data_IF_836631585819
#
_entry.id   IF_836631585819
#
_cell.length_a   1.000
_cell.length_b   1.000
_cell.length_c   1.000
_cell.angle_alpha   90.00
_cell.angle_beta   90.00
_cell.angle_gamma   90.00
#
_symmetry.space_group_name_H-M   'P 1'
#
loop_
_entity.id
_entity.type
_entity.pdbx_description
1 polymer ?
#
# COMPACT_ATOMS: atom_id res chain seq x y z
N UNK A 1 49.45 7.72 0.33
CA UNK A 1 49.12 6.44 0.59
C UNK A 1 48.26 6.04 1.58
N UNK A 2 46.98 5.71 1.67
CA UNK A 2 46.49 5.78 2.80
C UNK A 2 46.90 4.25 4.25
N UNK A 3 46.54 4.76 5.07
CA UNK A 3 47.69 4.24 5.74
C UNK A 3 46.01 3.22 6.19
N UNK A 4 45.08 2.92 5.47
CA UNK A 4 44.00 2.40 6.75
C UNK A 4 43.84 1.08 5.69
N UNK A 5 43.84 0.17 6.34
CA UNK A 5 43.07 -1.41 6.16
C UNK A 5 42.22 -1.60 5.20
N UNK A 6 42.17 -1.93 3.66
CA UNK A 6 41.42 -1.84 3.09
C UNK A 6 39.97 -3.22 3.65
N UNK A 7 39.26 -2.91 4.01
CA UNK A 7 37.98 -3.43 4.66
C UNK A 7 37.11 -4.47 3.27
N UNK A 8 36.85 -3.85 2.67
CA UNK A 8 35.89 -4.31 0.58
C UNK A 8 37.02 -4.98 0.31
N UNK A 9 37.78 -5.90 0.66
CA UNK A 9 38.74 -6.54 -0.23
C UNK A 9 38.60 -7.64 -1.22
N UNK A 10 39.38 -8.54 -1.81
CA UNK A 10 38.95 -9.04 -2.24
C UNK A 10 38.60 -10.75 -1.64
N UNK A 11 38.87 -10.93 -0.60
CA UNK A 11 38.61 -12.11 0.62
C UNK A 11 37.39 -11.61 0.89
N UNK A 12 37.11 -10.71 1.02
CA UNK A 12 35.33 -10.06 1.53
C UNK A 12 34.34 -10.45 0.67
N UNK A 13 34.56 -9.90 -0.69
CA UNK A 13 33.63 -10.15 -1.78
C UNK A 13 33.88 -11.88 -2.24
N UNK A 14 34.91 -12.63 -2.13
CA UNK A 14 34.93 -14.51 -2.03
C UNK A 14 34.28 -14.56 -1.22
N UNK A 15 33.47 -14.29 0.24
CA UNK A 15 32.69 -15.00 1.15
C UNK A 15 31.75 -14.41 1.37
N UNK A 16 31.18 -12.92 0.81
CA UNK A 16 30.76 -12.27 1.14
C UNK A 16 28.67 -12.87 0.65
N UNK A 17 28.38 -13.51 1.73
CA UNK A 17 26.69 -14.11 1.86
C UNK A 17 25.59 -12.68 1.78
N UNK A 18 25.14 -13.18 0.48
CA UNK A 18 24.01 -11.22 0.33
C UNK A 18 22.70 -12.45 0.29
N UNK A 19 22.54 -11.30 1.36
CA UNK A 19 21.06 -11.43 1.95
C UNK A 19 19.48 -11.49 0.62
N UNK A 20 18.75 -12.21 0.90
CA UNK A 20 17.67 -12.34 -0.03
C UNK A 20 17.11 -11.26 -0.56
N UNK A 21 16.90 -11.11 -2.02
CA UNK A 21 16.59 -10.17 -2.81
C UNK A 21 15.70 -8.94 -2.08
N UNK A 22 14.61 -9.30 -1.61
CA UNK A 22 13.95 -8.62 -1.17
C UNK A 22 14.05 -7.85 0.22
N UNK A 23 15.30 -8.63 0.93
CA UNK A 23 15.29 -7.69 1.96
C UNK A 23 16.63 -6.81 1.65
N UNK A 24 17.48 -7.16 0.72
CA UNK A 24 18.31 -6.11 0.33
C UNK A 24 17.86 -4.70 -0.53
N UNK A 25 16.36 -4.99 -0.73
CA UNK A 25 15.57 -4.12 -0.99
C UNK A 25 14.89 -3.43 -0.32
N UNK A 26 14.94 -3.69 1.16
CA UNK A 26 14.09 -3.56 1.96
C UNK A 26 12.82 -3.40 2.21
N UNK A 27 12.24 -4.11 1.52
CA UNK A 27 10.55 -4.35 1.19
C UNK A 27 10.20 -5.60 1.96
N UNK A 28 10.83 -6.47 2.91
CA UNK A 28 10.06 -7.69 3.11
C UNK A 28 10.45 -8.15 4.45
N UNK A 29 10.47 -7.93 5.80
CA UNK A 29 10.52 -8.89 6.75
C UNK A 29 10.66 -10.04 6.37
N UNK A 30 11.51 -11.26 6.10
CA UNK A 30 11.52 -12.48 6.23
C UNK A 30 10.74 -13.58 7.32
N UNK A 31 11.38 -12.84 9.11
CA UNK A 31 11.00 -13.18 9.80
C UNK A 31 9.34 -13.15 10.41
N UNK A 32 8.63 -11.50 10.55
CA UNK A 32 7.19 -11.66 10.03
C UNK A 32 6.97 -12.77 9.08
N UNK A 33 6.72 -12.49 7.56
CA UNK A 33 6.41 -13.09 6.65
C UNK A 33 6.63 -14.98 6.63
N UNK A 34 7.33 -15.43 7.33
CA UNK A 34 6.97 -16.63 7.82
C UNK A 34 6.07 -17.17 8.81
N UNK A 35 5.85 -16.56 9.54
CA UNK A 35 4.79 -16.49 10.48
C UNK A 35 3.00 -16.45 9.61
N UNK A 36 3.32 -15.87 9.27
CA UNK A 36 2.01 -15.33 8.30
C UNK A 36 1.53 -15.94 7.41
N UNK A 37 1.62 -16.53 6.78
CA UNK A 37 2.10 -17.19 5.42
C UNK A 37 2.07 -18.95 5.61
N UNK A 38 2.69 -19.11 6.52
CA UNK A 38 3.11 -20.86 6.71
C UNK A 38 1.65 -20.65 7.56
N UNK A 39 1.08 -22.44 6.23
CA UNK A 39 -0.21 -22.70 6.74
C UNK A 39 -0.21 -24.19 7.94
N UNK A 40 -0.76 -24.41 8.58
CA UNK A 40 -0.79 -25.83 9.37
C UNK A 40 -0.59 -27.12 8.49
N UNK A 41 -0.09 -28.08 8.81
CA UNK A 41 0.29 -29.13 7.58
C UNK A 41 -1.07 -29.73 7.85
N UNK A 42 -1.50 -30.27 8.48
CA UNK A 42 -3.01 -30.73 8.37
C UNK A 42 -3.70 -30.15 8.03
N UNK A 43 -3.82 -29.28 7.67
CA UNK A 43 -4.86 -28.22 6.32
C UNK A 43 -4.60 -28.59 4.90
N UNK A 44 -3.37 -29.45 4.99
CA UNK A 44 -3.13 -29.19 3.58
C UNK A 44 -2.97 -28.12 2.26
N UNK A 45 -4.19 -28.43 1.62
CA UNK A 45 -3.85 -27.08 0.37
C UNK A 45 -4.97 -26.19 0.52
N UNK A 46 -5.54 -25.71 1.79
CA UNK A 46 -6.55 -24.65 2.37
C UNK A 46 -5.37 -23.58 2.26
N UNK A 47 -5.48 -22.53 1.53
CA UNK A 47 -4.91 -21.55 1.72
C UNK A 47 -5.52 -20.27 3.02
N UNK A 48 -3.81 -20.04 3.25
CA UNK A 48 -4.11 -18.66 4.44
C UNK A 48 -3.99 -17.32 3.81
N UNK A 49 -5.09 -16.86 3.93
CA UNK A 49 -5.60 -15.43 3.12
C UNK A 49 -4.77 -14.68 3.90
N UNK A 50 -4.45 -13.60 3.48
CA UNK A 50 -3.94 -12.16 3.84
C UNK A 50 -4.39 -11.17 3.26
N UNK A 51 -4.58 -9.55 4.10
CA UNK A 51 -4.77 -8.34 3.60
C UNK A 51 -3.48 -7.99 4.00
N UNK A 52 -2.85 -7.43 2.37
CA UNK A 52 -1.89 -6.86 2.42
C UNK A 52 -2.01 -5.59 2.02
N UNK A 53 -1.34 -4.88 3.17
CA UNK A 53 -1.88 -2.90 3.26
C UNK A 53 -0.44 -2.40 2.79
N UNK A 54 -0.14 -1.62 1.92
CA UNK A 54 1.07 -0.74 1.75
C UNK A 54 0.56 0.60 1.13
N UNK A 55 1.02 1.98 2.03
CA UNK A 55 0.73 2.83 2.44
C UNK A 55 2.05 3.71 1.59
N UNK A 56 2.32 4.08 0.15
CA UNK A 56 2.95 4.90 -0.49
C UNK A 56 2.55 6.58 -0.63
N UNK A 57 3.67 7.40 -0.88
CA UNK A 57 3.47 8.60 -0.95
C UNK A 57 2.08 9.45 -1.52
N UNK A 58 1.41 8.59 -1.89
CA UNK A 58 0.42 9.29 -3.33
C UNK A 58 -0.92 8.28 -3.58
N UNK A 59 -0.79 6.87 -2.91
CA UNK A 59 -1.67 6.07 -3.28
C UNK A 59 -1.83 5.11 -2.35
N UNK A 60 -2.60 3.94 -1.86
CA UNK A 60 -2.81 3.05 -0.84
C UNK A 60 -3.24 1.67 -1.70
N UNK A 61 -2.44 1.16 -1.13
CA UNK A 61 -2.63 -0.53 -1.85
C UNK A 61 -3.31 -1.54 -1.13
N UNK A 62 -4.43 -1.97 -1.30
CA UNK A 62 -4.86 -2.95 -0.17
C UNK A 62 -5.08 -4.53 -1.31
N UNK A 63 -4.51 -5.46 -0.92
CA UNK A 63 -4.31 -6.77 -1.41
C UNK A 63 -5.23 -7.85 -0.81
N UNK A 64 -5.72 -8.98 -1.50
CA UNK A 64 -6.10 -10.22 -0.57
C UNK A 64 -5.24 -10.72 -1.23
N UNK A 65 -3.88 -11.92 -0.60
CA UNK A 65 -3.26 -12.93 -1.23
C UNK A 65 -2.98 -13.78 -0.21
N UNK A 66 -3.09 -15.04 -1.13
CA UNK A 66 -2.38 -16.32 -0.26
C UNK A 66 -1.29 -16.49 -1.20
N UNK A 67 -0.43 -17.83 -0.75
CA UNK A 67 1.17 -17.82 -0.84
C UNK A 67 1.05 -19.55 -1.56
N UNK A 68 1.77 -19.41 -3.10
CA UNK A 68 1.84 -20.58 -3.15
C UNK A 68 3.68 -21.02 -3.78
N UNK A 69 4.01 -21.82 -4.04
CA UNK A 69 5.52 -22.36 -3.91
C UNK A 69 6.05 -20.83 -5.57
N UNK A 70 5.48 -21.29 -6.43
CA UNK A 70 5.90 -20.29 -7.75
C UNK A 70 5.65 -18.66 -7.23
N UNK A 71 5.10 -18.26 -6.32
CA UNK A 71 4.86 -17.18 -5.82
C UNK A 71 3.09 -16.35 -5.18
N UNK A 72 3.16 -15.41 -4.74
CA UNK A 72 1.92 -15.05 -4.20
C UNK A 72 0.51 -14.36 -5.24
N UNK A 73 -0.24 -15.58 -5.17
CA UNK A 73 -1.12 -15.14 -5.61
C UNK A 73 -2.57 -14.18 -5.67
N UNK A 74 -2.84 -13.58 -6.01
CA UNK A 74 -3.20 -11.85 -5.64
C UNK A 74 -5.23 -12.39 -6.18
N UNK A 75 -6.14 -12.44 -4.64
CA UNK A 75 -7.24 -12.94 -4.90
C UNK A 75 -8.30 -11.54 -5.75
N UNK A 76 -7.82 -10.43 -5.19
CA UNK A 76 -8.49 -9.26 -4.98
C UNK A 76 -7.52 -8.25 -4.66
N UNK A 77 -7.70 -7.09 -5.18
CA UNK A 77 -6.59 -5.69 -5.05
C UNK A 77 -7.69 -4.71 -5.23
N UNK A 78 -7.29 -3.82 -4.55
CA UNK A 78 -8.45 -1.91 -4.48
C UNK A 78 -7.04 -0.66 -4.08
N UNK A 79 -7.48 0.26 -4.86
CA UNK A 79 -6.20 1.12 -5.03
C UNK A 79 -7.05 2.58 -4.24
N UNK A 80 -6.52 3.24 -3.64
CA UNK A 80 -7.00 4.58 -3.45
C UNK A 80 -6.92 5.78 -4.92
N UNK A 81 -5.91 5.34 -5.85
CA UNK A 81 -6.40 6.47 -7.09
C UNK A 81 -7.61 5.71 -7.72
N UNK A 82 -8.63 4.43 -7.28
CA UNK A 82 -9.95 4.27 -7.54
C UNK A 82 -10.81 4.95 -7.49
N UNK A 83 -10.72 5.91 -5.97
CA UNK A 83 -11.51 6.33 -5.33
C UNK A 83 -12.14 7.01 -5.93
N UNK A 84 -11.80 8.34 -7.13
CA UNK A 84 -12.40 8.95 -7.25
C UNK A 84 -13.40 8.55 -8.78
N UNK A 85 -13.65 7.41 -8.72
CA UNK A 85 -14.98 6.91 -8.99
C UNK A 85 -15.88 6.87 -8.29
N UNK A 86 -16.05 6.83 -7.20
CA UNK A 86 -16.65 6.75 -6.12
C UNK A 86 -17.08 8.25 -5.13
N UNK A 87 -16.60 9.59 -5.83
CA UNK A 87 -16.62 10.68 -5.38
C UNK A 87 -15.56 10.78 -4.57
N UNK A 88 -14.49 10.17 -3.94
CA UNK A 88 -13.20 10.93 -3.65
C UNK A 88 -12.51 11.62 -4.44
N UNK A 89 -12.12 12.52 -4.80
CA UNK A 89 -11.17 13.45 -6.00
C UNK A 89 -9.81 13.45 -5.25
N UNK A 90 -10.10 13.75 -3.70
CA UNK A 90 -8.42 14.32 -3.31
C UNK A 90 -8.56 13.59 -1.90
N UNK A 91 -7.29 13.68 -1.29
CA UNK A 91 -6.90 13.23 -0.13
C UNK A 91 -6.56 11.99 -0.28
N UNK A 92 -6.42 11.41 -1.25
CA UNK A 92 -6.52 9.76 -1.40
C UNK A 92 -5.17 9.42 -0.56
N UNK A 93 -4.95 10.08 0.53
CA UNK A 93 -3.58 8.74 1.37
C UNK A 93 -4.04 9.11 2.58
N UNK A 94 -5.15 10.01 3.54
CA UNK A 94 -5.55 9.89 4.35
C UNK A 94 -5.66 8.95 5.21
N UNK A 95 -6.32 8.94 6.41
CA UNK A 95 -7.10 8.13 6.90
C UNK A 95 -8.34 7.53 6.52
N UNK A 96 -9.16 8.44 5.96
CA UNK A 96 -10.76 7.81 5.37
C UNK A 96 -10.67 6.89 3.89
N UNK A 97 -10.02 8.08 3.16
CA UNK A 97 -8.79 6.92 2.26
C UNK A 97 -8.61 5.95 2.65
N UNK A 98 -8.32 5.77 3.44
CA UNK A 98 -7.62 3.88 3.85
C UNK A 98 -8.56 3.07 3.97
N UNK A 99 -9.15 3.66 4.74
CA UNK A 99 -11.05 3.11 5.22
C UNK A 99 -11.48 2.85 4.02
N UNK A 100 -11.96 3.94 3.05
CA UNK A 100 -12.88 3.23 1.64
C UNK A 100 -12.05 2.30 1.13
N UNK A 101 -10.89 2.22 0.61
CA UNK A 101 -9.71 1.25 0.15
C UNK A 101 -9.40 0.04 0.64
N UNK A 102 -10.00 0.07 1.80
CA UNK A 102 -10.50 -1.49 2.94
C UNK A 102 -11.66 -1.63 2.42
N UNK A 103 -12.56 -0.94 2.75
CA UNK A 103 -14.45 -1.32 2.25
C UNK A 103 -14.45 -1.60 0.56
N UNK A 104 -13.86 -0.83 -0.25
CA UNK A 104 -13.99 -1.50 -1.59
C UNK A 104 -13.05 -3.10 -2.03
N UNK A 105 -11.81 -2.67 -1.30
CA UNK A 105 -11.37 -4.39 -1.29
C UNK A 105 -12.43 -5.90 -0.96
N UNK A 106 -12.99 -5.74 0.25
CA UNK A 106 -13.85 -6.13 1.07
C UNK A 106 -15.42 -6.62 0.29
N UNK A 107 -15.89 -5.53 0.01
CA UNK A 107 -16.87 -5.86 -1.06
C UNK A 107 -17.06 -6.49 -2.50
N UNK A 108 -15.53 -5.93 -3.23
CA UNK A 108 -15.04 -6.56 -4.14
C UNK A 108 -14.82 -8.05 -4.48
N UNK A 109 -14.38 -8.22 -3.04
CA UNK A 109 -14.01 -9.64 -2.70
C UNK A 109 -15.05 -10.75 -2.36
N UNK A 110 -15.97 -10.02 -1.82
CA UNK A 110 -16.96 -10.66 -1.52
C UNK A 110 -18.24 -10.79 -2.43
N UNK A 111 -18.39 -9.91 -3.46
CA UNK A 111 -19.58 -10.02 -4.54
C UNK A 111 -18.35 -11.01 -5.36
N UNK A 112 -17.10 -11.00 -5.79
CA UNK A 112 -16.53 -12.10 -6.51
C UNK A 112 -16.73 -13.56 -6.10
N UNK A 113 -16.94 -13.75 -4.51
CA UNK A 113 -17.43 -14.92 -4.46
C UNK A 113 -18.61 -15.00 -4.07
N UNK A 114 -19.81 -13.70 -4.68
CA UNK A 114 -21.05 -14.26 -4.21
C UNK A 114 -21.73 -14.39 -2.78
N UNK A 115 -20.98 -13.87 -2.11
CA UNK A 115 -21.34 -14.05 -0.58
C UNK A 115 -21.48 -12.54 0.24
N UNK A 116 -21.89 -11.19 -0.76
CA UNK A 116 -21.53 -10.08 -0.63
C UNK A 116 -22.92 -9.54 0.11
N UNK A 117 -24.43 -10.62 -0.34
CA UNK A 117 -25.50 -10.12 0.48
C UNK A 117 -25.34 -10.84 1.80
N UNK A 118 -24.96 -11.95 1.63
CA UNK A 118 -24.63 -12.95 3.17
C UNK A 118 -24.15 -11.82 4.12
N UNK A 119 -22.91 -11.49 3.65
CA UNK A 119 -22.36 -10.29 4.73
C UNK A 119 -22.02 -9.04 3.87
N UNK A 120 -23.37 -8.49 4.71
CA UNK A 120 -23.19 -7.07 4.61
C UNK A 120 -21.86 -6.13 4.99
N UNK A 121 -21.81 -6.71 6.17
CA UNK A 121 -21.15 -6.14 7.16
C UNK A 121 -21.68 -4.81 7.75
N UNK A 122 -20.75 -3.96 8.64
CA UNK A 122 -21.46 -2.39 8.86
C UNK A 122 -21.78 -1.49 8.38
N UNK A 123 -23.20 -1.04 7.97
CA UNK A 123 -23.63 -0.27 7.15
C UNK A 123 -23.25 1.06 7.55
N UNK A 124 -23.64 1.27 8.53
CA UNK A 124 -24.10 2.65 9.08
C UNK A 124 -22.76 2.56 10.48
N UNK A 125 -21.66 3.48 10.12
CA UNK A 125 -19.92 3.64 10.57
C UNK A 125 -20.28 4.28 12.07
N UNK A 126 -20.32 3.42 12.70
CA UNK A 126 -20.15 4.10 14.50
C UNK A 126 -18.96 4.04 14.82
N UNK A 127 -17.47 3.53 14.66
CA UNK A 127 -16.51 3.47 14.86
C UNK A 127 -16.19 2.99 16.17
N UNK A 128 -17.31 2.07 16.45
CA UNK A 128 -16.92 1.14 17.50
C UNK A 128 -16.21 -0.57 17.05
N UNK A 129 -16.30 -1.31 18.07
CA UNK A 129 -15.98 -2.76 18.09
C UNK A 129 -17.29 -3.70 16.91
N UNK A 130 -16.56 -4.30 15.54
CA UNK A 130 -17.42 -4.84 14.87
C UNK A 130 -16.40 -6.09 14.79
N UNK A 131 -17.05 -7.57 14.58
CA UNK A 131 -16.64 -8.58 13.93
C UNK A 131 -17.66 -9.10 13.68
N UNK A 132 -17.09 -9.63 12.07
CA UNK A 132 -18.18 -10.71 11.69
C UNK A 132 -18.14 -12.11 11.78
N UNK A 133 -19.63 -12.58 12.09
CA UNK A 133 -19.52 -14.09 12.60
C UNK A 133 -20.08 -15.10 11.63
N UNK A 134 -19.77 -15.94 11.33
CA UNK A 134 -20.43 -16.93 10.24
C UNK A 134 -22.05 -16.96 10.55
N UNK A 135 -22.52 -17.47 9.75
CA UNK A 135 -23.98 -17.26 9.83
C UNK A 135 -24.21 -19.07 9.41
N UNK A 136 -25.05 -19.50 10.61
CA UNK A 136 -25.60 -21.11 10.44
C UNK A 136 -26.12 -21.27 8.77
N UNK A 137 -26.22 -22.65 8.28
CA UNK A 137 -26.47 -22.60 6.95
C UNK A 137 -26.03 -22.07 5.70
N UNK A 138 -24.69 -21.10 5.74
CA UNK A 138 -24.50 -20.46 4.45
C UNK A 138 -22.83 -19.95 4.70
N UNK A 139 -22.09 -20.23 4.09
CA UNK A 139 -20.83 -20.13 3.77
C UNK A 139 -20.31 -19.19 4.20
N UNK A 140 -18.72 -19.98 5.39
CA UNK A 140 -18.83 -19.60 6.43
C UNK A 140 -18.10 -17.82 6.10
N UNK A 141 -18.06 -16.89 6.99
CA UNK A 141 -17.38 -15.45 6.51
C UNK A 141 -15.70 -15.77 5.82
N UNK A 142 -15.30 -14.70 5.06
CA UNK A 142 -14.11 -14.43 4.95
C UNK A 142 -13.05 -14.75 5.74
N UNK A 143 -12.20 -15.07 6.21
CA UNK A 143 -11.20 -15.16 7.24
C UNK A 143 -9.49 -14.75 6.58
N UNK A 144 -9.29 -13.55 7.05
CA UNK A 144 -7.72 -13.61 6.69
C UNK A 144 -7.06 -12.47 7.70
N UNK A 145 -5.70 -12.32 7.40
CA UNK A 145 -4.79 -11.45 8.34
C UNK A 145 -4.56 -10.65 8.02
N UNK A 146 -4.21 -9.75 8.85
CA UNK A 146 -3.29 -8.24 8.52
C UNK A 146 -1.72 -8.38 8.11
N UNK A 147 -1.24 -8.15 6.96
CA UNK A 147 -0.07 -7.73 6.41
C UNK A 147 0.17 -6.70 6.57
N UNK A 148 0.84 -6.00 7.59
CA UNK A 148 1.21 -4.69 7.89
C UNK A 148 2.65 -4.41 7.01
N UNK A 149 3.72 -5.57 7.12
CA UNK A 149 4.88 -5.24 6.17
C UNK A 149 5.86 -4.70 6.90
N UNK A 150 6.23 -3.79 6.80
CA UNK A 150 7.27 -3.21 7.29
C UNK A 150 7.09 -1.67 7.99
N UNK A 151 5.53 -1.30 8.13
CA UNK A 151 5.19 -0.33 9.26
C UNK A 151 4.97 -0.11 10.60
N UNK A 152 5.58 0.41 10.90
CA UNK A 152 5.79 0.43 12.51
C UNK A 152 4.06 0.60 13.16
N UNK A 153 3.34 -0.29 13.64
CA UNK A 153 2.13 -0.38 13.95
C UNK A 153 1.68 0.25 15.40
N UNK A 154 1.77 1.64 15.71
CA UNK A 154 1.59 2.64 16.06
C UNK A 154 0.29 2.48 16.27
N UNK A 155 -0.61 3.66 17.65
CA UNK A 155 -2.00 3.97 17.86
C UNK A 155 -2.24 4.96 16.52
N UNK A 156 -3.48 4.55 15.50
CA UNK A 156 -3.48 5.49 15.21
C UNK A 156 -3.05 5.21 13.37
N UNK A 157 -2.37 4.51 13.52
CA UNK A 157 -1.61 4.37 11.98
C UNK A 157 -2.71 3.96 10.61
N UNK A 158 -2.82 4.51 10.04
CA UNK A 158 -4.06 4.40 8.64
C UNK A 158 -3.86 2.87 8.25
N UNK A 159 -2.81 1.80 8.39
CA UNK A 159 -3.24 0.51 8.01
C UNK A 159 -4.06 -0.11 9.09
N UNK A 160 -4.18 0.30 9.54
CA UNK A 160 -5.52 0.16 10.64
C UNK A 160 -7.11 0.84 10.02
N UNK A 161 -6.82 1.89 9.59
CA UNK A 161 -8.00 2.20 8.92
C UNK A 161 -8.28 1.46 7.95
N UNK A 162 -7.62 1.05 6.32
CA UNK A 162 -7.93 0.32 5.82
C UNK A 162 -8.39 -1.62 6.13
N UNK A 163 -7.96 -1.89 7.74
CA UNK A 163 -8.64 -2.88 8.11
C UNK A 163 -9.31 -2.57 8.55
N UNK A 164 -10.47 -1.95 9.22
CA UNK A 164 -11.56 -1.31 9.66
C UNK A 164 -12.52 -1.22 8.66
N UNK A 165 -11.76 -0.99 7.40
CA UNK A 165 -13.24 -0.73 6.56
C UNK A 165 -12.69 -2.07 5.69
N UNK A 166 -12.21 -3.37 5.75
CA UNK A 166 -12.09 -4.35 5.25
C UNK A 166 -13.26 -5.29 5.99
N UNK A 167 -13.27 -4.90 7.73
CA UNK A 167 -14.02 -5.62 8.62
C UNK A 167 -14.90 -4.90 8.66
N UNK A 168 -15.30 -3.94 7.97
CA UNK A 168 -16.94 -3.38 7.96
C UNK A 168 -17.45 -3.33 6.56
N UNK A 169 -16.84 -4.26 5.92
CA UNK A 169 -17.10 -4.16 4.47
C UNK A 169 -17.48 -5.78 4.12
N UNK A 170 -17.50 -6.69 5.44
CA UNK A 170 -17.91 -8.07 5.58
C UNK A 170 -16.52 -9.29 6.07
N UNK A 171 -15.39 -8.91 6.12
CA UNK A 171 -14.45 -9.77 6.21
C UNK A 171 -13.86 -10.06 7.81
N UNK A 172 -14.12 -11.08 8.11
CA UNK A 172 -13.64 -11.90 9.37
C UNK A 172 -11.90 -11.43 9.70
N UNK A 173 -11.53 -10.17 10.25
CA UNK A 173 -10.39 -10.14 10.74
C UNK A 173 -9.71 -9.93 12.11
N UNK A 174 -9.44 -11.05 12.69
CA UNK A 174 -8.89 -11.02 14.13
C UNK A 174 -8.09 -9.90 14.43
N UNK A 175 -9.04 -8.86 15.44
CA UNK A 175 -8.14 -7.25 15.63
C UNK A 175 -8.45 -7.21 17.42
N UNK A 176 -8.06 -6.06 17.47
CA UNK A 176 -8.02 -5.67 18.67
C UNK A 176 -8.40 -4.04 18.80
N UNK A 177 -8.85 -3.09 19.42
CA UNK A 177 -9.60 -1.97 19.58
C UNK A 177 -8.15 -1.27 19.90
N UNK A 178 -6.92 -1.61 20.35
CA UNK A 178 -5.89 -0.44 20.69
C UNK A 178 -4.95 -0.15 20.02
N UNK A 179 -5.13 -0.28 18.96
CA UNK A 179 -4.58 0.21 17.65
C UNK A 179 -5.11 1.27 16.80
N UNK A 180 -6.42 1.65 16.47
CA UNK A 180 -7.55 2.44 16.13
C UNK A 180 -7.18 3.72 17.13
N UNK A 181 -7.57 5.04 16.39
CA UNK A 181 -7.42 6.34 16.91
C UNK A 181 -8.88 6.09 17.48
N UNK A 182 -8.25 7.02 18.95
CA UNK A 182 -9.04 7.02 20.28
C UNK A 182 -9.37 6.19 21.14
N UNK A 183 -8.29 5.31 20.75
CA UNK A 183 -7.58 4.26 21.90
C UNK A 183 -6.57 5.38 22.79
N UNK A 184 -6.98 5.19 24.46
CA UNK A 184 -5.99 6.31 25.14
C UNK A 184 -5.22 4.81 25.79
N UNK A 185 -3.87 4.92 25.76
CA UNK A 185 -3.23 4.38 26.41
C UNK A 185 -2.75 4.47 27.97
N UNK A 186 -3.47 5.49 28.39
CA UNK A 186 -3.19 5.57 30.19
C UNK A 186 -4.60 5.06 30.50
N UNK A 187 -5.78 5.55 29.97
CA UNK A 187 -6.95 5.15 30.64
C UNK A 187 -6.94 3.69 30.65
N UNK A 188 -6.97 2.86 29.32
CA UNK A 188 -7.38 2.30 28.42
C UNK A 188 -8.59 1.79 27.88
N UNK A 189 -9.04 3.26 27.77
CA UNK A 189 -10.27 3.48 27.23
C UNK A 189 -10.58 3.25 25.69
N UNK A 190 -11.41 2.86 24.81
CA UNK A 190 -11.43 3.48 23.20
C UNK A 190 -12.79 4.30 23.11
N UNK A 191 -12.48 5.33 22.71
CA UNK A 191 -13.78 6.60 22.07
C UNK A 191 -13.81 6.17 21.00
N UNK A 192 -14.87 5.18 20.62
CA UNK A 192 -15.61 5.06 19.66
C UNK A 192 -15.57 6.13 18.28
N UNK A 193 -15.94 7.44 18.94
CA UNK A 193 -16.70 8.33 18.44
C UNK A 193 -15.60 9.63 17.99
N UNK A 194 -14.46 9.80 18.38
CA UNK A 194 -12.87 9.69 17.94
C UNK A 194 -12.53 9.09 16.68
N UNK A 195 -13.03 7.91 16.34
CA UNK A 195 -12.23 6.83 15.86
C UNK A 195 -13.39 7.03 14.55
N UNK A 196 -14.41 7.06 14.85
CA UNK A 196 -15.66 7.79 13.81
C UNK A 196 -15.20 8.70 12.74
N UNK A 197 -14.84 9.89 13.58
CA UNK A 197 -14.62 11.21 13.07
C UNK A 197 -13.32 10.86 12.41
N UNK A 198 -12.16 10.10 12.79
CA UNK A 198 -10.99 9.94 11.84
C UNK A 198 -11.36 9.04 10.45
N UNK A 199 -12.53 8.12 10.41
CA UNK A 199 -13.02 7.67 9.26
C UNK A 199 -13.68 8.13 8.32
N UNK A 200 -14.37 9.55 9.39
CA UNK A 200 -15.31 10.46 8.36
C UNK A 200 -14.70 11.48 7.68
N UNK A 201 -12.72 11.77 8.10
CA UNK A 201 -12.39 13.01 8.06
C UNK A 201 -12.37 14.11 8.53
N UNK A 202 -13.04 14.54 9.39
CA UNK A 202 -13.56 15.44 10.34
C UNK A 202 -12.06 16.18 10.52
N UNK A 203 -10.85 15.24 11.27
CA UNK A 203 -9.92 15.77 11.64
C UNK A 203 -9.12 16.35 10.41
N UNK A 204 -9.22 16.35 9.63
CA UNK A 204 -9.26 17.04 8.23
C UNK A 204 -9.92 18.40 8.15
N UNK A 205 -10.92 18.40 8.01
CA UNK A 205 -11.63 19.18 7.98
C UNK A 205 -11.78 20.64 9.04
N UNK A 206 -11.46 19.74 10.60
CA UNK A 206 -11.17 20.70 11.58
C UNK A 206 -9.65 21.31 11.28
N UNK A 207 -8.71 20.95 10.78
CA UNK A 207 -7.63 21.39 10.35
C UNK A 207 -7.78 22.48 8.74
N UNK A 208 -8.37 22.22 8.10
CA UNK A 208 -8.92 23.28 6.94
C UNK A 208 -9.61 24.48 7.64
N UNK A 209 -10.89 24.45 8.71
CA UNK A 209 -11.44 25.28 9.32
C UNK A 209 -10.22 26.37 10.24
N UNK A 210 -9.53 25.44 10.99
CA UNK A 210 -8.15 26.34 12.00
C UNK A 210 -7.78 27.32 10.72
N UNK A 211 -7.04 26.01 9.76
CA UNK A 211 -6.12 27.06 9.07
C UNK A 211 -6.91 28.44 7.85
N UNK A 212 -8.15 28.40 8.18
CA UNK A 212 -9.18 29.46 7.44
C UNK A 212 -8.99 31.00 8.06
N UNK A 213 -8.92 30.03 9.44
CA UNK A 213 -9.75 31.41 9.95
C UNK A 213 -7.93 32.13 10.59
N UNK A 214 -6.44 30.87 10.89
CA UNK A 214 -5.33 31.44 11.59
C UNK A 214 -4.82 32.02 10.12
N UNK A 215 -4.77 31.58 8.92
CA UNK A 215 -3.81 31.41 7.79
C UNK A 215 -3.94 31.11 6.91
N UNK A 216 -4.26 31.38 5.76
CA UNK A 216 -5.19 31.85 4.82
C UNK A 216 -4.16 31.33 3.49
N UNK A 217 -2.69 31.88 3.53
CA UNK A 217 -2.00 31.62 2.93
C UNK A 217 -1.38 30.29 3.03
N UNK A 218 -1.56 30.09 4.05
CA UNK A 218 -0.70 28.46 4.21
C UNK A 218 -2.45 27.20 4.10
N UNK A 219 -3.30 27.73 4.62
CA UNK A 219 -4.62 27.45 3.69
C UNK A 219 -4.41 26.90 1.93
N UNK A 220 -4.35 27.58 1.54
CA UNK A 220 -4.16 27.80 -0.02
C UNK A 220 -3.02 27.05 -0.50
N UNK A 221 -1.87 27.22 0.41
CA UNK A 221 -0.69 26.13 -0.43
C UNK A 221 -1.40 25.25 0.57
N UNK A 222 -1.63 24.42 1.06
CA UNK A 222 -1.67 23.31 1.89
C UNK A 222 -2.80 22.24 1.04
N UNK A 223 -4.17 22.65 0.94
CA UNK A 223 -5.08 22.77 0.54
C UNK A 223 -5.43 22.61 -1.15
N UNK A 224 -4.74 23.61 -1.78
CA UNK A 224 -5.02 24.29 -3.04
C UNK A 224 -5.51 22.73 -3.87
N UNK A 225 -5.59 21.78 -3.82
CA UNK A 225 -6.23 20.81 -4.23
C UNK A 225 -7.44 20.88 -4.15
N UNK A 226 -8.00 20.75 -2.70
CA UNK A 226 -9.10 21.03 -1.95
C UNK A 226 -10.30 21.79 -3.07
N UNK A 227 -9.61 23.03 -2.93
CA UNK A 227 -9.88 24.70 -3.16
C UNK A 227 -10.16 24.39 -4.81
N UNK A 228 -9.45 23.64 -5.43
CA UNK A 228 -9.69 23.01 -6.85
C UNK A 228 -10.82 22.48 -7.49
N UNK A 229 -10.98 21.76 -6.61
CA UNK A 229 -12.33 20.47 -6.64
C UNK A 229 -13.59 21.09 -5.91
N UNK A 230 -13.57 22.25 -5.12
CA UNK A 230 -14.46 22.69 -4.20
C UNK A 230 -14.88 21.88 -3.24
N UNK A 231 -13.81 21.37 -2.51
CA UNK A 231 -14.02 20.41 -1.35
C UNK A 231 -13.89 21.53 0.13
N UNK A 232 -14.96 21.67 0.58
CA UNK A 232 -15.07 22.79 1.80
C UNK A 232 -15.28 21.84 3.25
N UNK A 233 -14.63 22.43 4.21
CA UNK A 233 -14.66 21.66 5.76
C UNK A 233 -16.28 20.95 5.79
N UNK A 234 -17.09 21.62 5.60
CA UNK A 234 -18.26 21.11 6.11
C UNK A 234 -18.78 19.89 5.15
N UNK A 235 -18.85 19.87 3.63
CA UNK A 235 -19.00 18.95 2.63
C UNK A 235 -17.94 17.85 3.04
N UNK A 236 -16.68 17.33 3.80
CA UNK A 236 -15.97 16.52 4.03
C UNK A 236 -16.77 15.01 4.09
N UNK A 237 -17.35 14.86 5.40
CA UNK A 237 -17.99 14.06 6.05
C UNK A 237 -19.61 13.32 4.96
N UNK A 238 -20.00 14.35 4.78
CA UNK A 238 -21.29 14.03 3.54
C UNK A 238 -20.11 12.99 2.11
N UNK A 239 -19.33 13.80 1.84
CA UNK A 239 -18.16 13.52 0.52
C UNK A 239 -17.87 11.72 0.86
N UNK A 240 -17.13 11.63 2.01
CA UNK A 240 -16.75 10.11 2.62
C UNK A 240 -18.04 9.25 2.82
N UNK A 241 -19.24 9.99 3.49
CA UNK A 241 -20.32 8.88 3.36
C UNK A 241 -21.21 8.87 1.94
N UNK A 242 -21.18 9.48 1.16
CA UNK A 242 -21.85 9.03 -0.33
C UNK A 242 -20.82 8.01 -1.11
N UNK A 243 -19.49 8.33 -0.91
CA UNK A 243 -18.05 7.45 -1.43
C UNK A 243 -18.87 5.92 -0.69
N UNK A 244 -18.92 5.93 0.39
CA UNK A 244 -19.25 4.82 1.26
C UNK A 244 -20.58 3.84 0.56
N UNK A 245 -21.49 4.36 0.15
CA UNK A 245 -22.34 4.13 -0.18
C UNK A 245 -22.42 3.30 -1.80
N UNK A 246 -21.65 4.68 -2.56
CA UNK A 246 -21.36 3.96 -4.29
C UNK A 246 -20.61 2.92 -4.03
N UNK A 247 -19.35 2.62 -3.13
CA UNK A 247 -18.42 1.48 -2.68
C UNK A 247 -19.44 0.34 -2.65
N UNK A 248 -20.56 0.48 -1.57
CA UNK A 248 -21.55 -0.53 -1.77
C UNK A 248 -22.17 -1.00 -2.99
N UNK A 249 -23.01 -0.12 -3.40
CA UNK A 249 -23.24 -0.48 -4.71
C UNK A 249 -22.81 -0.51 -6.23
N UNK A 250 -21.53 -0.28 -6.13
CA UNK A 250 -20.62 -1.21 -7.00
C UNK A 250 -19.14 -1.29 -7.19
N UNK A 251 -19.11 -2.24 -6.10
CA UNK A 251 -17.80 -2.67 -6.23
C UNK A 251 -16.51 -3.27 -7.37
N UNK A 252 -17.07 -3.04 -8.12
CA UNK A 252 -16.76 -4.22 -9.41
C UNK A 252 -15.76 -3.57 -9.98
N UNK A 253 -14.18 -4.05 -10.35
CA UNK A 253 -13.14 -3.11 -11.04
C UNK A 253 -13.00 -3.68 -12.74
N UNK A 254 -14.05 -2.72 -13.09
CA UNK A 254 -13.29 -2.80 -14.59
C UNK A 254 -12.10 -1.93 -15.23
N UNK A 255 -11.46 -3.34 -16.02
CA UNK A 255 -10.22 -2.74 -16.86
C UNK A 255 -10.26 -2.11 -17.92
N UNK A 256 -8.69 -1.00 -17.94
CA UNK A 256 -9.36 -0.04 -18.97
C UNK A 256 -8.80 -0.67 -20.07
N UNK A 257 -9.51 -0.64 -21.41
CA UNK A 257 -8.73 -1.30 -22.59
C UNK A 257 -7.39 -1.05 -22.98
N UNK A 258 -7.10 -2.00 -23.77
CA UNK A 258 -5.30 -2.40 -24.03
C UNK A 258 -5.23 -1.36 -25.37
N UNK A 259 -4.33 -0.41 -24.89
CA UNK A 259 -3.70 0.58 -26.01
C UNK A 259 -2.84 -0.19 -27.14
N UNK A 260 -3.40 -0.30 -28.45
CA UNK A 260 -2.32 -0.58 -29.30
C UNK A 260 -0.98 0.40 -29.73
N UNK A 261 -0.29 0.14 -29.35
CA UNK A 261 1.48 1.62 -28.85
C UNK A 261 2.03 0.61 -29.19
N UNK A 262 3.20 1.60 -30.40
CA UNK A 262 4.32 1.30 -31.34
C UNK A 262 5.24 1.29 -30.06
N UNK A 263 6.07 -0.17 -29.78
CA UNK A 263 7.14 -0.44 -28.67
C UNK A 263 8.34 0.73 -29.24
N UNK A 264 8.79 1.85 -28.82
CA UNK A 264 10.02 2.42 -28.94
C UNK A 264 10.82 1.84 -27.63
N UNK A 265 12.33 1.64 -28.04
CA UNK A 265 13.29 1.62 -27.00
C UNK A 265 13.38 2.73 -26.24
N UNK A 266 13.37 2.54 -25.00
CA UNK A 266 14.03 3.90 -24.63
C UNK A 266 15.25 3.85 -23.88
N UNK A 267 15.95 2.25 -23.35
CA UNK A 267 16.75 1.77 -22.46
C UNK A 267 17.81 1.58 -23.43
N UNK A 268 19.30 1.97 -23.17
CA UNK A 268 20.34 1.83 -24.28
C UNK A 268 20.33 0.25 -24.30
N UNK A 269 20.84 -0.26 -25.16
CA UNK A 269 21.23 -1.68 -25.61
C UNK A 269 22.20 -2.25 -24.60
N UNK A 270 22.37 -3.53 -24.41
CA UNK A 270 23.62 -3.92 -24.04
C UNK A 270 24.36 -4.19 -24.88
N UNK A 271 25.87 -3.78 -25.11
CA UNK A 271 26.00 -3.61 -26.03
C UNK A 271 26.85 -5.81 -26.20
N UNK A 272 27.22 -5.89 -27.04
CA UNK A 272 27.75 -7.16 -27.53
C UNK A 272 28.97 -7.72 -27.17
N UNK A 273 29.96 -8.93 -27.17
CA UNK A 273 30.83 -9.04 -26.84
C UNK A 273 32.06 -8.36 -27.70
N UNK A 274 31.33 -8.81 -28.95
CA UNK A 274 32.30 -8.04 -29.84
C UNK A 274 32.11 -6.89 -30.10
N UNK A 275 31.00 -5.73 -29.57
CA UNK A 275 31.28 -4.52 -28.80
C UNK A 275 32.11 -3.85 -27.68
N UNK A 276 32.11 -4.93 -27.21
CA UNK A 276 32.93 -4.83 -26.17
C UNK A 276 34.52 -4.74 -25.97
N UNK A 277 35.02 -6.23 -27.22
CA UNK A 277 36.23 -6.48 -27.25
C UNK A 277 37.30 -5.11 -28.00
N UNK A 278 36.43 -4.60 -29.12
CA UNK A 278 36.68 -3.71 -30.01
C UNK A 278 36.72 -2.14 -29.32
N UNK A 279 35.67 -2.01 -28.25
CA UNK A 279 36.13 -0.81 -27.44
C UNK A 279 36.97 -0.73 -26.86
N UNK A 280 37.59 -2.14 -26.22
CA UNK A 280 38.97 -2.24 -25.71
C UNK A 280 39.89 -1.94 -26.38
N UNK A 281 40.41 -2.62 -27.68
CA UNK A 281 41.49 -2.57 -28.61
C UNK A 281 41.62 -0.68 -29.34
N UNK A 282 40.21 -0.51 -29.75
CA UNK A 282 40.51 1.28 -29.92
C UNK A 282 40.94 2.13 -28.99
N UNK A 283 40.83 1.80 -27.43
CA UNK A 283 40.92 2.47 -26.60
C UNK A 283 42.89 2.18 -26.20
N UNK A 284 42.90 1.53 -26.38
CA UNK A 284 44.60 1.02 -26.35
C UNK A 284 45.14 1.70 -27.48
N UNK A 285 44.74 1.74 -28.60
CA UNK A 285 45.32 2.28 -29.50
C UNK A 285 45.26 3.60 -29.71
N UNK A 286 43.79 4.38 -29.73
CA UNK A 286 44.37 5.79 -29.20
C UNK A 286 45.24 6.48 -28.61
N UNK A 287 45.16 5.56 -26.87
CA UNK A 287 45.99 6.19 -25.91
C UNK A 287 47.62 5.77 -26.48
N UNK A 288 48.08 4.80 -27.00
CA UNK A 288 49.31 4.48 -27.28
C UNK A 288 49.82 5.77 -28.41
N UNK A 289 48.66 6.12 -29.37
CA UNK A 289 49.12 7.15 -30.80
C UNK A 289 49.09 8.54 -29.61
N UNK A 290 48.32 8.77 -28.55
CA UNK A 290 48.50 10.19 -27.23
C UNK A 290 49.51 9.98 -27.47
N UNK A 291 50.34 8.80 -26.59
CA UNK A 291 51.85 9.04 -25.97
C UNK A 291 52.91 9.55 -26.83
N UNK A 292 52.81 8.90 -28.18
CA UNK A 292 53.42 9.15 -29.69
C UNK A 292 53.26 10.44 -29.97
N UNK A 293 52.32 10.98 -29.73
CA UNK A 293 52.29 12.17 -29.96
C UNK A 293 52.65 13.49 -29.28
N UNK A 294 52.84 13.00 -27.76
CA UNK A 294 53.27 13.88 -26.93
C UNK A 294 54.81 13.98 -26.57
N UNK A 295 55.22 12.53 -26.72
CA UNK A 295 56.87 12.57 -27.36
C UNK A 295 57.58 12.86 -28.36
N UNK A 296 56.55 13.25 -29.36
CA UNK A 296 57.51 14.10 -30.49
C UNK A 296 56.75 15.07 -31.09
N UNK A 297 56.54 15.84 -29.90
CA UNK A 297 55.92 17.78 -29.82
C UNK A 297 57.15 18.18 -28.50
N UNK A 298 58.06 17.27 -28.19
CA UNK A 298 58.82 17.92 -27.27
C UNK A 298 60.26 17.80 -27.35
#
# INVERSE_FOLDING_TARGET
>A
MGFVKVVKNKAYFKRYEVKFRRRREGKTDFYARKRLVVQDKNKYNTPKYRLIVRLSNRDICCQIAYSKIEGDHIVSAAYSHELPKYGINVGLTNYAAAYCTGLLLARRLLHKFGMDQVYEGQVEVTGDEFNVESVDGQPGAFTCYLDAGLARTTTGNKVFGALKGAVDGGLAIPHSLKRFPGYDTESKEFNAEVHRKHIMGMNVADYMSYLMEEDEDAYKKQFSRFIKNGVTPDTVEEMYKKAHAAIRANPVHEKKPNKDVTKKRWNRAKLSLAQRKNRVAQKKASFLRAQEQEAGDG
#
